data_IF_086239683969
#
_entry.id   IF_086239683969
#
_cell.length_a   1.000
_cell.length_b   1.000
_cell.length_c   1.000
_cell.angle_alpha   90.00
_cell.angle_beta   90.00
_cell.angle_gamma   90.00
#
_symmetry.space_group_name_H-M   'P 1'
#
loop_
_entity.id
_entity.type
_entity.pdbx_description
1 polymer ?
#
# COMPACT_ATOMS: atom_id res chain seq x y z
N UNK A 1 -8.15 20.60 -7.01
CA UNK A 1 -7.56 20.28 -8.60
C UNK A 1 -5.87 20.81 -8.53
N UNK A 2 -5.15 20.07 -9.56
CA UNK A 2 -3.99 20.36 -9.47
C UNK A 2 -3.68 21.84 -10.50
N UNK A 3 -2.96 22.92 -9.44
CA UNK A 3 -2.71 24.15 -10.12
C UNK A 3 -1.46 24.49 -11.64
N UNK A 4 -1.76 24.77 -12.47
CA UNK A 4 -0.51 24.96 -13.47
C UNK A 4 1.17 25.22 -12.21
N UNK A 5 0.91 26.25 -11.97
CA UNK A 5 1.95 25.94 -11.26
C UNK A 5 2.79 24.81 -10.51
N UNK A 6 1.80 24.12 -10.28
CA UNK A 6 2.42 22.97 -9.07
C UNK A 6 2.62 21.96 -10.44
N UNK A 7 1.94 21.96 -11.35
CA UNK A 7 2.38 20.90 -12.90
C UNK A 7 3.58 21.56 -13.03
N UNK A 8 3.72 22.48 -13.08
CA UNK A 8 5.10 22.88 -13.49
C UNK A 8 6.29 22.79 -12.83
N UNK A 9 5.98 22.75 -11.10
CA UNK A 9 6.94 22.14 -10.38
C UNK A 9 6.82 21.05 -10.73
N UNK A 10 6.16 20.15 -10.47
CA UNK A 10 6.18 18.69 -10.96
C UNK A 10 7.21 18.45 -12.14
N UNK A 11 6.38 18.91 -12.86
CA UNK A 11 7.28 18.22 -14.03
C UNK A 11 8.78 18.58 -14.05
N UNK A 12 9.56 19.61 -13.58
CA UNK A 12 10.67 19.56 -13.44
C UNK A 12 11.95 18.62 -12.61
N UNK A 13 10.62 18.12 -12.20
CA UNK A 13 10.99 17.10 -11.31
C UNK A 13 11.25 15.45 -12.04
N UNK A 14 12.86 14.74 -12.18
CA UNK A 14 12.96 13.64 -12.79
C UNK A 14 12.15 12.38 -12.51
N UNK A 15 11.03 11.94 -13.87
CA UNK A 15 10.15 11.11 -13.88
C UNK A 15 11.43 9.37 -13.79
N UNK A 16 10.69 8.33 -12.82
CA UNK A 16 11.33 7.46 -12.74
C UNK A 16 11.09 6.42 -13.95
N UNK A 17 12.06 5.91 -14.00
CA UNK A 17 12.01 4.68 -15.29
C UNK A 17 12.94 4.02 -15.39
N UNK A 18 12.55 2.81 -16.22
CA UNK A 18 13.10 1.50 -15.86
C UNK A 18 14.68 1.21 -16.88
N UNK A 19 14.93 2.18 -17.49
CA UNK A 19 15.95 2.47 -18.68
C UNK A 19 17.44 2.12 -17.29
N UNK A 20 17.63 2.00 -16.27
CA UNK A 20 18.44 2.05 -15.61
C UNK A 20 19.09 3.83 -14.78
N UNK A 21 18.66 4.79 -15.21
CA UNK A 21 18.83 5.90 -14.73
C UNK A 21 18.33 5.66 -13.29
N UNK A 22 17.72 5.30 -12.52
CA UNK A 22 17.35 4.91 -11.33
C UNK A 22 17.54 2.79 -11.33
N UNK A 23 18.54 2.32 -10.12
CA UNK A 23 18.99 1.11 -10.63
C UNK A 23 18.10 0.50 -10.07
N UNK A 24 17.14 0.81 -9.19
CA UNK A 24 16.36 -0.03 -7.94
C UNK A 24 15.17 -0.54 -9.22
N UNK A 25 14.71 0.74 -10.01
CA UNK A 25 13.46 0.31 -10.63
C UNK A 25 13.71 -0.74 -11.79
N UNK A 26 14.95 -0.09 -12.26
CA UNK A 26 15.74 -1.53 -13.34
C UNK A 26 15.56 -2.43 -13.34
N UNK A 27 16.51 -2.63 -11.88
CA UNK A 27 16.46 -4.15 -11.18
C UNK A 27 15.06 -5.15 -10.62
N UNK A 28 14.05 -4.27 -10.71
CA UNK A 28 12.91 -4.62 -10.13
C UNK A 28 12.00 -4.87 -11.40
N UNK A 29 11.94 -4.50 -12.68
CA UNK A 29 11.46 -4.85 -13.97
C UNK A 29 12.48 -6.07 -14.98
N UNK A 30 13.76 -5.61 -14.86
CA UNK A 30 14.79 -6.73 -15.24
C UNK A 30 14.81 -8.12 -14.93
N UNK A 31 15.02 -8.24 -13.66
CA UNK A 31 14.82 -9.53 -12.37
C UNK A 31 13.80 -10.15 -11.28
N UNK A 32 13.70 -9.10 -10.24
CA UNK A 32 12.50 -9.22 -9.11
C UNK A 32 10.91 -9.69 -9.80
N UNK A 33 10.59 -8.94 -10.80
CA UNK A 33 9.02 -9.17 -11.03
C UNK A 33 8.97 -10.10 -11.86
N UNK A 34 9.60 -10.16 -12.93
CA UNK A 34 10.19 -12.02 -13.65
C UNK A 34 9.96 -12.97 -12.83
N UNK A 35 10.92 -13.03 -11.86
CA UNK A 35 10.99 -13.93 -10.92
C UNK A 35 9.43 -14.41 -10.19
N UNK A 36 9.17 -13.23 -9.52
CA UNK A 36 7.67 -13.03 -9.05
C UNK A 36 6.54 -13.67 -10.02
N UNK A 37 6.68 -13.58 -11.10
CA UNK A 37 5.51 -14.13 -12.18
C UNK A 37 6.15 -15.51 -12.33
N UNK A 38 6.76 -16.20 -11.95
CA UNK A 38 7.17 -17.62 -12.45
C UNK A 38 6.40 -17.85 -10.84
N UNK A 39 6.90 -17.71 -9.92
CA UNK A 39 6.25 -17.93 -8.46
C UNK A 39 4.79 -17.70 -8.26
N UNK A 40 4.61 -16.84 -9.23
CA UNK A 40 2.71 -17.00 -9.11
C UNK A 40 2.44 -18.10 -9.96
N UNK A 41 3.00 -18.67 -11.23
CA UNK A 41 2.53 -19.64 -12.21
C UNK A 41 2.72 -20.86 -11.57
N UNK A 42 3.70 -21.21 -10.78
CA UNK A 42 4.18 -22.03 -10.09
C UNK A 42 3.08 -22.85 -9.00
N UNK A 43 3.09 -21.57 -7.88
CA UNK A 43 2.00 -22.26 -6.81
C UNK A 43 0.16 -21.75 -7.82
N UNK A 44 -0.22 -21.27 -8.70
CA UNK A 44 -1.31 -21.52 -9.11
C UNK A 44 -1.41 -22.86 -9.84
N UNK A 45 0.01 -23.15 -10.35
CA UNK A 45 -0.16 -24.46 -11.14
C UNK A 45 -0.16 -25.65 -10.14
N UNK A 46 0.31 -25.83 -9.10
CA UNK A 46 0.51 -26.67 -7.97
C UNK A 46 -1.32 -26.92 -6.84
N UNK A 47 -1.94 -25.58 -7.19
CA UNK A 47 -2.90 -25.86 -6.36
C UNK A 47 -4.07 -25.72 -7.15
N UNK A 48 -4.00 -25.79 -8.33
CA UNK A 48 -5.14 -25.86 -9.60
C UNK A 48 -5.90 -24.73 -9.28
N UNK A 49 -5.52 -23.64 -9.27
CA UNK A 49 -6.08 -22.08 -8.95
C UNK A 49 -6.45 -21.44 -10.46
N UNK A 50 -5.61 -21.96 -11.70
CA UNK A 50 -5.67 -21.82 -13.08
C UNK A 50 -5.12 -23.02 -13.63
N UNK A 51 -5.46 -23.37 -15.07
CA UNK A 51 -5.67 -23.99 -16.02
C UNK A 51 -3.79 -23.61 -16.61
N UNK A 52 -3.49 -25.26 -16.55
CA UNK A 52 -1.94 -25.22 -16.85
C UNK A 52 -1.88 -24.65 -18.46
N UNK A 53 -2.53 -24.34 -19.31
CA UNK A 53 -2.51 -23.28 -20.46
C UNK A 53 -2.17 -21.76 -19.52
N UNK A 54 -3.06 -21.36 -18.55
CA UNK A 54 -2.56 -20.11 -18.40
C UNK A 54 -1.46 -19.82 -17.45
N UNK A 55 -0.92 -20.71 -16.68
CA UNK A 55 0.03 -20.89 -16.05
C UNK A 55 1.35 -20.70 -16.90
N UNK A 56 1.39 -21.31 -18.03
CA UNK A 56 2.01 -21.28 -19.46
C UNK A 56 2.81 -19.91 -20.24
N UNK A 57 1.17 -19.61 -20.10
CA UNK A 57 1.16 -18.46 -20.32
C UNK A 57 1.92 -17.14 -19.84
N UNK A 58 1.75 -17.61 -18.31
CA UNK A 58 2.28 -16.54 -17.12
C UNK A 58 3.70 -16.68 -17.39
N UNK A 59 4.59 -17.66 -17.27
CA UNK A 59 5.54 -18.25 -17.23
C UNK A 59 6.57 -17.57 -18.73
N UNK A 60 5.42 -17.98 -19.59
CA UNK A 60 6.46 -17.13 -21.01
C UNK A 60 6.04 -15.86 -21.07
N UNK A 61 5.28 -15.01 -20.16
CA UNK A 61 4.80 -13.39 -19.92
C UNK A 61 6.09 -13.09 -19.46
N UNK A 62 6.51 -13.95 -17.88
CA UNK A 62 7.79 -13.68 -17.14
C UNK A 62 8.72 -13.55 -18.18
N UNK A 63 8.89 -14.49 -18.76
CA UNK A 63 10.54 -14.99 -19.50
C UNK A 63 10.49 -13.74 -20.63
N UNK A 64 9.49 -12.53 -20.82
CA UNK A 64 9.06 -11.91 -22.27
C UNK A 64 9.74 -10.29 -21.36
N UNK A 65 9.43 -10.43 -20.03
CA UNK A 65 9.38 -8.96 -19.48
C UNK A 65 11.32 -8.73 -18.99
N UNK A 66 11.46 -10.48 -18.56
CA UNK A 66 13.20 -10.44 -18.04
C UNK A 66 14.16 -10.39 -19.49
N UNK A 67 13.50 -10.45 -20.95
CA UNK A 67 14.29 -10.61 -22.25
C UNK A 67 14.09 -8.97 -22.43
N UNK A 68 13.27 -7.79 -21.69
CA UNK A 68 13.51 -6.68 -22.63
C UNK A 68 12.57 -6.45 -23.97
N UNK A 69 11.25 -7.84 -23.52
CA UNK A 69 10.58 -7.41 -25.07
C UNK A 69 9.91 -6.28 -25.58
N UNK A 70 9.44 -6.11 -26.72
CA UNK A 70 8.29 -4.80 -26.41
C UNK A 70 7.07 -5.21 -25.52
N UNK A 71 6.77 -4.16 -25.17
CA UNK A 71 5.57 -4.23 -23.87
C UNK A 71 4.23 -4.21 -24.71
N UNK A 72 3.23 -4.98 -24.84
CA UNK A 72 2.29 -5.86 -25.66
C UNK A 72 1.40 -4.96 -25.40
N UNK A 73 0.26 -4.75 -26.43
CA UNK A 73 -1.26 -4.25 -26.11
C UNK A 73 -1.66 -5.30 -25.42
N UNK A 74 -3.28 -5.05 -24.68
CA UNK A 74 -4.30 -6.17 -24.16
C UNK A 74 -4.60 -7.16 -25.33
N UNK A 75 -4.69 -7.98 -25.15
CA UNK A 75 -5.68 -8.85 -25.96
C UNK A 75 -6.74 -8.67 -26.44
N UNK A 76 -7.40 -7.83 -25.37
CA UNK A 76 -8.70 -7.42 -25.79
C UNK A 76 -9.26 -6.31 -25.84
N UNK A 77 -8.61 -4.82 -26.38
CA UNK A 77 -8.86 -3.25 -25.98
C UNK A 77 -10.12 -3.04 -25.14
N UNK A 78 -11.21 -3.88 -25.89
CA UNK A 78 -12.27 -3.65 -25.60
C UNK A 78 -12.91 -3.54 -24.43
N UNK A 79 -12.37 -4.68 -23.46
CA UNK A 79 -12.48 -4.94 -22.12
C UNK A 79 -12.00 -3.55 -21.06
N UNK A 80 -10.95 -3.13 -21.54
CA UNK A 80 -10.46 -1.35 -20.57
C UNK A 80 -10.32 -0.70 -21.99
N UNK A 81 -11.28 -0.21 -22.45
CA UNK A 81 -10.51 1.26 -23.20
C UNK A 81 -9.72 1.96 -22.82
N UNK A 82 -9.16 2.51 -21.49
CA UNK A 82 -9.07 3.70 -21.20
C UNK A 82 -7.32 2.85 -20.42
N UNK A 83 -7.14 1.41 -20.34
CA UNK A 83 -5.93 1.24 -20.72
C UNK A 83 -5.11 1.14 -21.95
N UNK A 84 -5.74 0.73 -22.85
CA UNK A 84 -5.57 0.68 -24.13
C UNK A 84 -5.07 1.99 -25.00
N UNK A 85 -5.87 3.22 -24.60
CA UNK A 85 -5.61 4.69 -24.73
C UNK A 85 -4.03 4.66 -24.20
N UNK A 86 -4.09 4.15 -22.77
CA UNK A 86 -3.09 4.63 -22.10
C UNK A 86 -1.66 4.06 -22.32
N UNK A 87 -2.09 2.59 -23.03
CA UNK A 87 -0.79 2.08 -23.66
C UNK A 87 -0.59 2.48 -24.92
N UNK A 88 -1.39 2.96 -26.15
CA UNK A 88 -1.23 4.24 -26.94
C UNK A 88 -0.25 5.28 -27.39
N UNK A 89 -0.55 5.49 -25.73
CA UNK A 89 0.07 6.73 -25.86
C UNK A 89 1.84 6.90 -24.93
N UNK A 90 1.55 5.35 -24.03
CA UNK A 90 3.14 5.55 -23.09
C UNK A 90 3.65 3.99 -22.97
N UNK A 91 2.82 3.13 -23.87
CA UNK A 91 3.73 1.50 -24.06
C UNK A 91 4.04 1.27 -25.51
N UNK A 92 3.31 1.87 -26.61
CA UNK A 92 3.77 1.81 -28.00
C UNK A 92 5.07 1.84 -28.18
N UNK A 93 5.43 0.29 -28.63
CA UNK A 93 6.74 0.86 -29.07
C UNK A 93 8.13 1.40 -27.85
N UNK A 94 7.55 1.24 -27.07
CA UNK A 94 8.12 1.07 -26.13
C UNK A 94 8.98 -0.35 -25.26
N UNK A 95 9.90 -0.71 -24.45
CA UNK A 95 10.33 -2.34 -24.07
C UNK A 95 9.83 -2.11 -22.05
N UNK A 96 10.46 -3.24 -21.49
CA UNK A 96 9.74 -3.11 -20.54
C UNK A 96 11.33 -2.61 -19.72
N UNK A 97 12.20 -2.05 -20.32
CA UNK A 97 13.61 -1.40 -19.85
C UNK A 97 13.90 -0.21 -19.90
N UNK A 98 12.52 0.34 -20.87
CA UNK A 98 12.61 1.81 -21.42
C UNK A 98 11.23 1.99 -21.19
N UNK A 99 10.65 1.88 -20.08
CA UNK A 99 9.08 2.98 -20.33
C UNK A 99 9.16 3.51 -18.91
N UNK A 100 8.39 4.69 -18.42
CA UNK A 100 7.97 5.13 -17.26
C UNK A 100 8.14 3.89 -16.52
N UNK A 101 8.35 3.87 -14.76
CA UNK A 101 7.87 2.87 -13.85
C UNK A 101 7.01 2.56 -13.84
N UNK A 102 6.28 3.81 -13.20
CA UNK A 102 5.00 3.02 -12.17
C UNK A 102 3.53 2.91 -13.81
N UNK A 103 3.99 3.20 -14.78
CA UNK A 103 2.78 3.38 -16.05
C UNK A 103 3.73 1.22 -16.08
N UNK A 104 4.38 1.06 -15.97
CA UNK A 104 5.40 -0.19 -16.44
C UNK A 104 5.35 -1.00 -15.68
N UNK A 105 4.70 -0.71 -14.07
CA UNK A 105 4.62 -1.67 -13.30
C UNK A 105 3.15 -2.10 -13.56
N UNK A 106 2.08 -0.99 -13.38
CA UNK A 106 0.73 -0.66 -13.21
C UNK A 106 -0.01 -1.71 -14.84
N UNK A 107 0.58 -1.42 -15.95
CA UNK A 107 0.19 -2.27 -16.62
C UNK A 107 0.96 -3.52 -17.00
N UNK A 108 1.84 -3.72 -16.23
CA UNK A 108 2.42 -5.25 -16.27
C UNK A 108 0.95 -6.39 -15.65
N UNK A 109 0.67 -6.01 -13.93
CA UNK A 109 -0.08 -6.54 -13.39
C UNK A 109 -1.57 -6.41 -14.14
N UNK A 110 -2.08 -5.33 -14.70
CA UNK A 110 -3.55 -5.18 -16.02
C UNK A 110 -2.87 -6.54 -17.23
N UNK A 111 -1.44 -6.77 -17.67
CA UNK A 111 -1.88 -7.48 -18.01
C UNK A 111 -1.41 -9.23 -17.89
N UNK A 112 -1.15 -9.27 -16.68
CA UNK A 112 -0.88 -10.66 -15.62
C UNK A 112 -2.56 -10.55 -16.02
N UNK A 113 -3.61 -9.98 -15.66
CA UNK A 113 -4.78 -10.39 -15.40
C UNK A 113 -5.36 -10.83 -16.85
N UNK A 114 -5.16 -10.35 -17.47
CA UNK A 114 -5.31 -10.92 -19.37
C UNK A 114 -4.71 -12.14 -19.70
N UNK A 115 -3.12 -12.29 -19.39
CA UNK A 115 -3.12 -13.57 -19.77
C UNK A 115 -3.45 -15.04 -19.02
N UNK A 116 -3.94 -14.54 -17.70
CA UNK A 116 -4.12 -15.53 -16.65
C UNK A 116 -6.06 -15.56 -17.28
N UNK A 117 -6.45 -15.33 -17.83
CA UNK A 117 -8.05 -15.02 -17.88
C UNK A 117 -8.58 -14.79 -16.98
N UNK A 118 -8.31 -13.08 -16.34
CA UNK A 118 -8.98 -13.08 -14.94
C UNK A 118 -10.45 -12.62 -15.46
N UNK A 119 -10.38 -11.86 -16.70
CA UNK A 119 -11.49 -10.97 -17.73
C UNK A 119 -12.83 -12.27 -17.76
N UNK A 120 -12.39 -13.15 -17.73
CA UNK A 120 -13.45 -14.25 -18.38
C UNK A 120 -14.06 -15.33 -17.12
N UNK A 121 -12.86 -15.24 -16.21
CA UNK A 121 -13.54 -16.35 -15.16
C UNK A 121 -13.62 -15.65 -13.52
N UNK A 122 -12.91 -14.49 -13.27
CA UNK A 122 -13.01 -14.10 -12.11
C UNK A 122 -11.87 -14.72 -10.96
N UNK A 123 -11.16 -15.02 -11.35
CA UNK A 123 -10.10 -15.78 -10.89
C UNK A 123 -9.12 -15.30 -9.91
N UNK A 124 -8.95 -14.95 -8.81
CA UNK A 124 -7.59 -14.44 -8.64
C UNK A 124 -6.20 -14.81 -8.75
N UNK A 125 -5.07 -14.58 -9.53
CA UNK A 125 -4.12 -15.22 -9.90
C UNK A 125 -3.54 -14.73 -8.48
N UNK A 126 -3.33 -14.01 -8.01
CA UNK A 126 -2.37 -13.53 -6.69
C UNK A 126 -2.95 -14.21 -5.32
N UNK A 127 -4.07 -15.06 -5.31
CA UNK A 127 -5.26 -14.95 -4.17
C UNK A 127 -4.13 -16.31 -3.21
N UNK A 128 -3.11 -17.11 -4.03
CA UNK A 128 -2.54 -17.81 -3.22
C UNK A 128 -0.78 -17.15 -2.85
N UNK A 129 -0.56 -16.06 -3.02
CA UNK A 129 0.44 -15.33 -1.94
C UNK A 129 -0.03 -14.59 -1.45
N UNK A 130 -1.48 -14.23 -1.38
CA UNK A 130 -2.23 -13.32 -0.33
C UNK A 130 -2.54 -13.88 1.12
N UNK A 131 -2.61 -15.09 0.75
CA UNK A 131 -3.32 -16.08 1.68
C UNK A 131 -1.82 -16.86 2.49
N UNK A 132 -1.01 -17.00 1.77
CA UNK A 132 0.44 -17.59 2.22
C UNK A 132 1.26 -16.90 3.38
N UNK A 133 1.12 -15.72 3.53
CA UNK A 133 1.53 -14.92 4.85
C UNK A 133 0.77 -15.21 5.81
N UNK A 134 -0.58 -15.20 5.77
CA UNK A 134 -1.40 -15.76 6.62
C UNK A 134 -1.42 -17.21 6.86
N UNK A 135 -0.58 -18.00 6.31
CA UNK A 135 0.05 -19.48 6.85
C UNK A 135 0.73 -19.34 7.99
N UNK A 136 1.88 -18.28 8.16
CA UNK A 136 2.79 -18.14 9.25
C UNK A 136 1.99 -17.62 10.60
N UNK A 137 2.79 -17.82 11.91
CA UNK A 137 2.46 -17.38 13.39
C UNK A 137 2.43 -15.92 13.31
N UNK A 138 3.31 -15.27 12.59
CA UNK A 138 3.71 -13.78 13.04
C UNK A 138 2.65 -13.23 12.56
N UNK A 139 2.33 -12.82 11.34
CA UNK A 139 1.01 -11.76 11.59
C UNK A 139 0.18 -12.15 12.55
N UNK A 140 -0.43 -13.04 13.27
CA UNK A 140 -1.61 -13.41 13.75
C UNK A 140 -0.65 -13.00 15.49
N UNK A 141 0.73 -13.29 15.53
CA UNK A 141 1.08 -12.55 16.82
C UNK A 141 1.00 -11.06 17.16
N UNK A 142 1.62 -10.53 15.95
CA UNK A 142 1.60 -9.19 15.90
C UNK A 142 0.03 -8.62 16.27
N UNK A 143 -0.85 -9.27 15.24
CA UNK A 143 -2.57 -8.50 15.99
C UNK A 143 -2.76 -8.90 17.12
N UNK A 144 -2.19 -10.35 17.82
CA UNK A 144 -2.57 -10.52 19.31
C UNK A 144 -1.75 -9.18 19.94
N UNK A 145 -0.93 -8.90 19.64
CA UNK A 145 0.01 -7.61 20.22
C UNK A 145 -0.64 -6.58 20.01
N UNK A 146 -1.46 -6.11 19.23
CA UNK A 146 -2.08 -5.11 18.53
C UNK A 146 -3.80 -5.23 19.35
N UNK A 147 -4.12 -6.29 19.57
CA UNK A 147 -5.37 -6.14 20.78
C UNK A 147 -5.19 -6.10 22.03
N UNK A 148 -3.97 -6.98 22.57
CA UNK A 148 -3.82 -6.91 23.56
C UNK A 148 -3.33 -5.27 24.12
N UNK A 149 -2.61 -4.24 23.26
CA UNK A 149 -2.50 -2.77 23.36
C UNK A 149 -3.74 -2.34 23.52
N UNK A 150 -4.68 -2.50 22.63
CA UNK A 150 -5.86 -1.59 22.83
C UNK A 150 -6.45 -2.09 23.94
N UNK A 151 -6.57 -3.47 24.43
CA UNK A 151 -7.28 -3.99 25.73
C UNK A 151 -6.38 -3.51 27.49
N UNK A 152 -5.74 -2.64 26.94
CA UNK A 152 -4.35 -2.42 28.25
C UNK A 152 -5.32 -0.86 28.86
N UNK A 153 -4.61 -0.67 29.84
CA UNK A 153 -5.04 0.42 30.92
C UNK A 153 -4.60 2.02 30.26
N UNK A 154 -3.68 2.21 29.16
CA UNK A 154 -2.93 3.06 28.61
C UNK A 154 -3.73 3.92 28.48
N UNK A 155 -3.82 5.57 27.99
CA UNK A 155 -4.65 6.34 27.80
C UNK A 155 -5.02 5.92 26.20
N UNK A 156 -6.00 6.06 25.12
CA UNK A 156 -6.01 5.99 24.25
C UNK A 156 -5.19 7.01 22.99
N UNK A 157 -4.94 8.04 23.33
CA UNK A 157 -4.06 8.72 22.58
C UNK A 157 -2.94 7.88 22.44
N UNK A 158 -2.00 7.28 23.36
CA UNK A 158 -0.91 6.79 23.74
C UNK A 158 -1.03 5.32 22.70
N UNK A 159 -2.28 4.61 22.60
CA UNK A 159 -2.77 3.59 21.90
C UNK A 159 -2.85 3.77 20.23
N UNK A 160 -3.84 4.86 20.23
CA UNK A 160 -3.59 5.42 18.77
C UNK A 160 -2.17 5.52 18.27
N UNK A 161 -1.43 6.27 18.68
CA UNK A 161 -0.17 6.28 18.38
C UNK A 161 0.66 5.00 18.18
N UNK A 162 0.54 4.18 18.95
CA UNK A 162 1.24 3.09 18.68
C UNK A 162 0.96 2.21 18.33
N UNK A 163 -0.52 1.97 17.96
CA UNK A 163 -1.38 1.24 16.61
C UNK A 163 -1.05 1.87 15.39
N UNK A 164 -0.86 3.50 15.11
CA UNK A 164 -0.33 4.20 13.71
C UNK A 164 1.39 3.24 13.53
N UNK A 165 1.90 3.36 14.41
CA UNK A 165 3.66 2.71 13.90
C UNK A 165 3.28 1.32 13.93
N UNK A 166 2.46 0.52 14.91
CA UNK A 166 2.09 -0.69 13.99
C UNK A 166 1.73 -1.39 12.41
N UNK A 167 1.05 -0.20 12.43
CA UNK A 167 -0.21 -0.35 11.01
C UNK A 167 1.16 0.02 10.00
N UNK A 168 1.88 1.03 10.28
CA UNK A 168 3.21 1.36 9.47
C UNK A 168 4.19 0.21 9.21
N UNK A 169 4.34 -0.66 10.37
CA UNK A 169 5.36 -1.58 10.47
C UNK A 169 4.91 -3.01 9.74
N UNK A 170 3.80 -2.91 10.11
CA UNK A 170 3.39 -4.10 9.16
C UNK A 170 3.23 -4.78 8.03
N UNK A 171 4.10 -3.89 6.79
CA UNK A 171 4.47 -3.82 5.67
C UNK A 171 5.60 -3.85 5.85
N UNK A 172 6.54 -4.73 7.08
CA UNK A 172 8.14 -4.73 6.76
C UNK A 172 8.16 -6.06 6.77
N UNK A 173 9.03 -6.16 5.45
CA UNK A 173 9.54 -7.76 4.44
C UNK A 173 10.03 -8.35 5.54
N UNK A 174 9.82 -9.55 5.80
CA UNK A 174 10.54 -10.52 5.86
C UNK A 174 12.38 -10.49 6.11
N UNK A 175 12.75 -9.78 6.46
CA UNK A 175 13.61 -9.16 7.31
C UNK A 175 14.05 -8.81 8.63
N UNK A 176 12.88 -8.10 9.00
CA UNK A 176 13.51 -7.13 10.11
C UNK A 176 12.46 -7.68 11.07
N UNK A 177 11.35 -8.89 10.53
CA UNK A 177 10.69 -9.51 11.87
C UNK A 177 11.51 -10.08 12.77
N UNK A 178 12.91 -10.86 12.53
CA UNK A 178 13.72 -11.64 12.95
C UNK A 178 14.10 -10.93 14.82
N UNK A 179 14.33 -9.53 14.28
CA UNK A 179 15.26 -8.46 15.80
C UNK A 179 13.55 -8.07 16.54
N UNK A 180 11.99 -7.91 16.17
CA UNK A 180 11.25 -7.45 16.68
C UNK A 180 10.90 -9.32 17.26
N UNK A 181 10.74 -10.50 16.65
CA UNK A 181 10.62 -11.33 17.56
C UNK A 181 11.52 -11.56 18.83
N UNK A 182 12.51 -11.29 18.72
CA UNK A 182 13.35 -11.89 20.06
C UNK A 182 13.35 -10.06 21.07
N UNK A 183 12.16 -9.39 21.13
CA UNK A 183 12.27 -8.11 21.29
C UNK A 183 10.58 -8.26 21.88
N UNK A 184 9.59 -8.71 21.55
CA UNK A 184 8.08 -8.63 21.90
C UNK A 184 8.26 -9.21 23.15
N UNK A 185 8.65 -9.76 24.44
CA UNK A 185 9.00 -10.09 25.54
C UNK A 185 8.02 -8.81 26.86
N UNK A 186 8.42 -7.69 25.83
CA UNK A 186 7.86 -6.38 26.60
C UNK A 186 7.55 -4.97 26.04
N UNK A 187 6.34 -5.71 25.49
CA UNK A 187 5.56 -4.55 24.29
C UNK A 187 5.53 -2.80 24.35
N UNK A 188 5.83 -2.71 25.35
CA UNK A 188 6.03 -0.89 25.56
C UNK A 188 7.78 -0.88 24.97
N UNK A 189 8.52 -1.73 25.38
CA UNK A 189 10.21 -1.16 24.90
C UNK A 189 10.40 -1.29 23.55
N UNK A 190 9.30 -1.73 22.96
CA UNK A 190 10.03 -1.91 21.24
C UNK A 190 9.93 -0.93 20.23
N UNK A 191 8.14 -0.75 21.10
CA UNK A 191 7.74 0.91 19.60
C UNK A 191 8.91 1.71 19.86
N UNK A 192 9.22 1.98 21.27
CA UNK A 192 10.23 3.18 20.93
C UNK A 192 11.73 2.96 20.01
N UNK A 193 12.12 1.48 20.25
CA UNK A 193 12.99 1.28 19.70
C UNK A 193 12.91 1.85 17.66
N UNK A 194 11.55 1.47 17.68
CA UNK A 194 11.56 1.53 16.49
C UNK A 194 11.14 3.16 15.52
N UNK A 195 10.82 3.71 17.04
CA UNK A 195 11.13 5.50 16.76
C UNK A 195 12.05 5.93 16.12
N UNK A 196 13.74 5.53 16.15
CA UNK A 196 15.29 5.94 15.68
C UNK A 196 14.59 5.40 14.34
N UNK A 197 13.54 4.36 13.60
CA UNK A 197 13.47 4.48 12.26
C UNK A 197 12.73 5.24 11.39
N UNK A 198 12.04 6.10 12.26
CA UNK A 198 11.16 7.37 11.65
C UNK A 198 12.02 8.67 11.31
N UNK A 199 11.81 8.58 9.79
CA UNK A 199 12.58 9.72 9.26
C UNK A 199 11.72 10.86 9.50
N UNK A 200 9.97 10.74 10.02
CA UNK A 200 9.71 11.65 10.03
C UNK A 200 8.56 10.69 11.20
N UNK A 201 7.71 11.59 12.25
CA UNK A 201 6.83 11.47 13.19
C UNK A 201 6.12 12.02 13.17
N UNK A 202 4.52 12.25 12.44
CA UNK A 202 3.38 13.34 12.86
C UNK A 202 2.53 12.85 13.71
N UNK A 203 2.51 11.60 14.83
CA UNK A 203 1.71 10.61 15.54
C UNK A 203 0.78 12.28 16.14
N UNK A 204 1.67 12.76 17.04
CA UNK A 204 0.97 13.27 17.92
C UNK A 204 0.19 14.96 17.60
N UNK A 205 0.14 15.01 16.00
CA UNK A 205 -0.07 16.37 15.58
C UNK A 205 -1.29 15.68 14.60
N UNK A 206 -1.53 14.19 13.87
CA UNK A 206 -2.64 13.03 13.51
C UNK A 206 -3.26 13.50 15.13
N UNK A 207 -2.77 12.95 16.32
CA UNK A 207 -4.09 12.63 17.30
C UNK A 207 -4.54 13.82 17.68
N UNK A 208 -3.98 15.02 17.85
CA UNK A 208 -4.94 16.42 17.77
C UNK A 208 -5.62 16.98 17.00
N UNK A 209 -5.30 16.21 15.89
CA UNK A 209 -5.93 17.21 14.47
C UNK A 209 -7.39 16.01 14.55
N UNK A 210 -7.43 14.87 14.83
CA UNK A 210 -8.50 14.07 14.81
C UNK A 210 -9.66 14.37 16.12
N UNK A 211 -8.97 14.69 17.53
CA UNK A 211 -9.54 15.29 18.96
C UNK A 211 -10.49 16.59 18.47
N UNK A 212 -9.85 16.78 17.59
CA UNK A 212 -10.58 18.59 17.38
C UNK A 212 -11.82 17.86 16.72
N UNK A 213 -12.37 16.82 16.37
CA UNK A 213 -13.68 16.90 15.44
C UNK A 213 -14.51 16.34 16.87
N UNK A 214 -13.97 16.34 18.05
CA UNK A 214 -14.62 15.21 18.84
C UNK A 214 -15.97 13.67 18.56
N UNK A 215 -15.16 13.44 17.94
CA UNK A 215 -15.53 12.01 17.24
C UNK A 215 -16.41 12.23 15.74
N UNK A 216 -16.87 13.70 15.55
CA UNK A 216 -17.97 13.77 14.33
C UNK A 216 -17.26 14.04 13.22
N UNK A 217 -16.36 13.46 12.61
CA UNK A 217 -15.89 13.15 11.51
C UNK A 217 -16.11 11.62 10.72
N UNK A 218 -15.68 11.58 9.60
CA UNK A 218 -15.09 10.27 8.78
C UNK A 218 -13.67 10.18 8.61
N UNK A 219 -13.31 8.50 8.70
CA UNK A 219 -11.68 8.58 8.13
C UNK A 219 -11.45 7.72 7.08
N UNK A 220 -10.90 8.16 6.33
CA UNK A 220 -10.67 7.17 5.15
C UNK A 220 -9.33 6.81 4.86
N UNK A 221 -9.12 5.00 4.84
CA UNK A 221 -7.62 4.52 4.18
C UNK A 221 -7.40 4.53 2.81
N UNK A 222 -6.72 4.53 2.27
CA UNK A 222 -6.18 3.94 1.03
C UNK A 222 -5.18 2.81 1.31
N UNK A 223 -5.90 1.74 1.51
CA UNK A 223 -5.18 0.43 1.66
C UNK A 223 -4.21 0.32 0.48
N UNK A 224 -3.28 -0.54 0.94
CA UNK A 224 -2.01 -1.11 0.29
C UNK A 224 -2.57 -3.15 0.60
N UNK A 225 -1.56 -3.11 0.95
CA UNK A 225 -1.48 -5.01 0.87
C UNK A 225 -2.41 -5.64 2.08
N UNK A 226 -2.03 -6.41 1.46
CA UNK A 226 -3.03 -8.00 2.26
C UNK A 226 -1.96 -8.49 2.96
N UNK A 227 -2.65 -9.93 4.03
CA UNK A 227 -1.61 -10.53 4.74
C UNK A 227 -1.07 -9.53 6.04
N UNK A 228 -0.26 -9.25 6.48
CA UNK A 228 0.42 -8.55 8.00
C UNK A 228 -0.24 -7.14 7.96
N UNK A 229 -0.45 -6.12 6.80
CA UNK A 229 -0.64 -5.26 6.87
C UNK A 229 -1.78 -4.52 6.73
N UNK A 230 -2.76 -5.94 6.18
CA UNK A 230 -4.50 -5.40 6.55
C UNK A 230 -4.73 -5.39 8.07
N UNK A 231 -4.26 -6.67 8.24
CA UNK A 231 -4.51 -7.09 9.94
C UNK A 231 -4.20 -6.14 10.90
N UNK A 232 -3.15 -5.48 11.12
CA UNK A 232 -2.99 -4.44 11.52
C UNK A 232 -3.58 -3.32 11.19
N UNK A 233 -3.98 -2.98 10.02
CA UNK A 233 -4.81 -1.76 9.96
C UNK A 233 -6.09 -1.77 9.94
N UNK A 234 -6.67 -2.90 10.15
CA UNK A 234 -8.03 -3.35 10.51
C UNK A 234 -8.33 -3.06 12.31
N UNK A 235 -6.83 -3.53 12.84
CA UNK A 235 -6.73 -3.19 14.59
C UNK A 235 -6.74 -1.73 14.78
N UNK A 236 -6.43 -0.72 13.80
CA UNK A 236 -6.26 0.89 14.57
C UNK A 236 -7.69 0.78 13.22
N UNK A 237 -8.44 0.55 13.04
CA UNK A 237 -10.10 0.88 11.92
C UNK A 237 -10.90 0.25 13.62
N UNK A 238 -10.31 -1.00 13.66
CA UNK A 238 -11.56 -1.22 15.00
C UNK A 238 -11.11 -0.34 16.40
N UNK A 239 -9.81 -0.10 16.39
CA UNK A 239 -9.51 1.35 17.77
C UNK A 239 -10.37 2.56 17.02
N UNK A 240 -9.97 2.82 16.64
CA UNK A 240 -10.57 4.22 15.88
C UNK A 240 -12.28 4.00 15.94
N UNK A 241 -12.91 3.41 15.66
CA UNK A 241 -14.44 3.26 15.64
C UNK A 241 -15.00 2.80 17.15
N UNK A 242 -14.54 2.04 18.05
CA UNK A 242 -14.26 1.50 18.81
C UNK A 242 -14.61 2.27 20.21
N UNK A 243 -13.14 3.28 20.06
CA UNK A 243 -13.12 4.69 21.10
C UNK A 243 -13.71 5.48 20.31
N UNK A 244 -14.52 5.73 19.60
CA UNK A 244 -15.41 7.05 18.61
C UNK A 244 -14.19 8.06 18.28
N UNK A 245 -13.02 8.00 17.98
CA UNK A 245 -12.37 8.92 17.17
C UNK A 245 -12.94 9.15 15.96
N UNK A 246 -13.73 8.47 15.42
CA UNK A 246 -14.69 9.27 14.24
C UNK A 246 -16.05 8.18 14.27
N UNK A 247 -17.09 8.65 13.13
CA UNK A 247 -17.92 7.60 13.57
C UNK A 247 -18.10 6.51 12.02
N UNK A 248 -17.65 6.95 10.88
CA UNK A 248 -17.34 5.98 10.26
C UNK A 248 -15.85 5.81 9.16
N UNK A 249 -15.86 4.93 8.90
CA UNK A 249 -14.65 4.25 8.22
C UNK A 249 -14.50 3.90 6.70
N UNK A 250 -13.76 4.34 6.04
CA UNK A 250 -14.14 3.82 4.66
C UNK A 250 -12.83 3.56 3.94
N UNK A 251 -12.78 1.97 3.57
CA UNK A 251 -11.50 1.41 2.67
C UNK A 251 -11.11 1.65 1.92
N UNK A 252 -11.17 2.40 1.01
CA UNK A 252 -10.32 2.63 -0.56
C UNK A 252 -9.51 1.02 -1.03
N UNK A 253 -9.93 0.27 -1.63
CA UNK A 253 -9.18 -0.90 -1.88
C UNK A 253 -9.12 -1.20 -3.53
N UNK A 254 -8.63 -1.53 -4.06
CA UNK A 254 -7.82 -2.14 -5.46
C UNK A 254 -9.55 -2.64 -5.99
N UNK A 255 -9.90 -2.00 -7.37
CA UNK A 255 -11.47 -2.54 -7.84
C UNK A 255 -10.80 -3.90 -8.46
N UNK A 256 -9.74 -4.71 -8.84
CA UNK A 256 -9.38 -5.73 -9.41
C UNK A 256 -8.04 -6.28 -8.41
N UNK A 257 -7.59 -7.41 -8.64
CA UNK A 257 -6.33 -8.01 -8.08
C UNK A 257 -5.22 -7.27 -8.89
N UNK A 258 -4.06 -6.74 -8.31
CA UNK A 258 -3.08 -5.98 -8.40
C UNK A 258 -1.68 -6.34 -7.82
N UNK A 259 -0.45 -5.94 -8.23
CA UNK A 259 0.32 -5.64 -7.46
C UNK A 259 1.04 -6.93 -6.51
N UNK A 260 0.26 -7.79 -7.00
CA UNK A 260 0.31 -9.23 -6.19
C UNK A 260 -0.34 -9.39 -4.67
N UNK A 261 0.04 -8.25 -3.68
CA UNK A 261 -0.51 -8.31 -2.44
C UNK A 261 -1.38 -6.76 -2.54
N UNK A 262 -1.83 -6.84 -3.09
CA UNK A 262 -2.65 -5.31 -2.69
C UNK A 262 -4.32 -6.10 -2.76
N UNK A 263 -4.98 -4.95 -1.41
CA UNK A 263 -6.60 -5.39 -1.19
C UNK A 263 -7.15 -5.26 -1.95
N UNK A 264 -8.44 -5.80 -2.11
CA UNK A 264 -9.67 -5.72 -2.78
C UNK A 264 -11.19 -6.00 -1.86
N UNK A 265 -11.88 -5.65 -1.91
CA UNK A 265 -13.12 -5.18 -1.22
C UNK A 265 -12.94 -6.75 -0.46
N UNK A 266 -13.08 -8.11 -1.41
CA UNK A 266 -13.27 -9.31 -1.11
C UNK A 266 -12.41 -9.91 -0.49
N UNK A 267 -10.77 -9.33 -0.26
CA UNK A 267 -9.70 -9.92 0.62
C UNK A 267 -10.14 -9.47 2.36
N UNK A 268 -10.57 -7.63 2.28
CA UNK A 268 -10.98 -7.34 3.82
C UNK A 268 -12.14 -8.41 4.59
N UNK A 269 -13.16 -8.51 3.42
CA UNK A 269 -13.85 -9.53 4.31
C UNK A 269 -13.38 -10.65 4.04
N UNK A 270 -12.26 -11.48 3.36
CA UNK A 270 -12.27 -12.84 4.04
C UNK A 270 -11.24 -12.61 5.09
N UNK A 271 -10.62 -11.22 5.40
CA UNK A 271 -9.61 -11.50 6.47
C UNK A 271 -10.22 -11.20 7.86
N UNK A 272 -11.45 -10.40 7.54
CA UNK A 272 -12.27 -10.20 8.94
C UNK A 272 -12.94 -11.89 9.31
N UNK A 273 -13.14 -12.67 8.45
CA UNK A 273 -13.48 -14.03 8.65
C UNK A 273 -12.67 -14.79 9.27
N UNK A 274 -11.38 -14.64 8.57
CA UNK A 274 -10.37 -15.16 9.26
C UNK A 274 -9.94 -15.20 10.56
N UNK A 275 -9.78 -13.95 10.59
CA UNK A 275 -10.06 -13.36 12.21
C UNK A 275 -10.79 -14.32 12.94
N UNK A 276 -12.31 -14.05 12.32
CA UNK A 276 -13.17 -14.97 13.58
C UNK A 276 -12.98 -16.83 13.58
N UNK A 277 -11.79 -16.91 12.98
CA UNK A 277 -12.10 -18.75 13.02
C UNK A 277 -11.61 -19.13 14.39
N UNK A 278 -11.98 -20.34 14.81
CA UNK A 278 -12.42 -21.23 16.02
C UNK A 278 -10.99 -21.51 16.39
N UNK A 279 -9.77 -21.59 15.52
CA UNK A 279 -8.34 -21.28 16.24
C UNK A 279 -7.48 -20.25 16.58
N UNK A 280 -7.87 -18.91 16.13
CA UNK A 280 -7.40 -17.92 16.56
C UNK A 280 -7.93 -17.65 18.57
N UNK A 281 -7.26 -17.02 18.89
CA UNK A 281 -7.34 -16.62 20.00
C UNK A 281 -8.61 -15.77 20.48
N UNK A 282 -9.04 -15.67 21.53
CA UNK A 282 -10.46 -14.92 22.02
C UNK A 282 -10.00 -13.71 22.05
N UNK A 283 -9.07 -12.73 21.81
CA UNK A 283 -8.88 -11.11 21.57
C UNK A 283 -9.20 -11.08 20.19
N UNK A 284 -8.68 -11.72 19.72
CA UNK A 284 -8.46 -11.71 17.79
C UNK A 284 -9.91 -12.03 16.98
N UNK A 285 -10.98 -13.05 17.47
CA UNK A 285 -11.92 -13.85 17.72
C UNK A 285 -13.08 -12.22 17.77
N UNK A 286 -13.02 -11.48 19.47
CA UNK A 286 -13.53 -10.84 19.57
C UNK A 286 -13.64 -9.39 18.78
N UNK A 287 -11.91 -9.14 18.28
CA UNK A 287 -11.59 -7.88 17.21
C UNK A 287 -12.51 -7.77 16.37
N UNK A 288 -12.55 -9.73 15.26
CA UNK A 288 -13.40 -9.53 14.18
C UNK A 288 -14.89 -9.70 14.38
N UNK A 289 -15.40 -10.15 15.34
CA UNK A 289 -16.74 -9.85 15.87
C UNK A 289 -16.71 -8.04 15.97
N UNK A 290 -16.47 -7.09 16.22
CA UNK A 290 -16.70 -6.17 16.28
C UNK A 290 -16.93 -5.62 14.98
N UNK A 291 -15.52 -5.71 14.48
CA UNK A 291 -15.26 -5.30 12.40
C UNK A 291 -16.87 -6.08 11.64
N UNK A 292 -16.95 -7.51 11.83
CA UNK A 292 -18.30 -7.94 11.43
C UNK A 292 -19.26 -7.05 11.36
N UNK A 293 -19.55 -6.58 12.93
CA UNK A 293 -20.40 -5.77 13.33
C UNK A 293 -20.63 -4.05 12.80
N UNK A 294 -19.29 -3.81 12.65
CA UNK A 294 -19.09 -2.62 11.57
C UNK A 294 -19.58 -2.78 10.27
N UNK A 295 -19.24 -3.89 9.71
CA UNK A 295 -19.22 -4.06 8.10
C UNK A 295 -20.87 -3.95 8.23
N UNK A 296 -21.64 -5.14 9.11
CA UNK A 296 -22.79 -4.82 9.02
C UNK A 296 -24.06 -4.24 9.13
N UNK A 297 -23.28 -3.13 9.33
CA UNK A 297 -24.51 -2.19 10.07
C UNK A 297 -23.61 -0.50 8.79
N UNK A 298 -22.71 -0.67 8.30
CA UNK A 298 -22.46 0.47 6.95
C UNK A 298 -21.68 1.48 7.17
N UNK A 299 -21.00 0.94 9.01
CA UNK A 299 -20.18 2.04 9.60
C UNK A 299 -18.73 1.37 9.06
N UNK A 300 -17.95 0.39 8.65
CA UNK A 300 -16.90 0.12 7.86
C UNK A 300 -17.18 -0.22 6.67
N UNK A 301 -16.48 0.42 5.71
CA UNK A 301 -17.06 -0.02 4.25
C UNK A 301 -15.54 0.15 3.06
N UNK A 302 -15.41 -1.07 3.14
CA UNK A 302 -14.84 -1.39 1.64
C UNK A 302 -15.05 -0.50 0.33
N UNK A 303 -14.76 0.06 -0.09
CA UNK A 303 -14.80 0.27 -1.10
C UNK A 303 -13.98 -0.09 -2.42
N UNK A 304 -14.29 -0.51 -3.39
CA UNK A 304 -13.53 -0.91 -4.59
C UNK A 304 -13.52 -0.09 -6.01
N UNK A 305 -12.37 0.55 -6.46
CA UNK A 305 -12.55 1.52 -7.46
C UNK A 305 -11.07 1.23 -8.61
N UNK A 306 -11.28 1.06 -9.84
CA UNK A 306 -10.10 0.43 -10.67
C UNK A 306 -9.57 1.98 -10.62
N UNK A 307 -9.59 3.07 -10.58
CA UNK A 307 -8.92 4.12 -10.31
C UNK A 307 -7.38 3.41 -9.76
N UNK A 308 -7.41 2.51 -8.77
CA UNK A 308 -6.53 2.36 -7.62
C UNK A 308 -5.42 1.48 -8.78
N UNK A 309 -6.04 0.65 -9.35
CA UNK A 309 -5.30 -0.56 -10.38
C UNK A 309 -4.87 0.22 -11.83
N UNK A 310 -5.20 1.93 -11.51
CA UNK A 310 -4.35 2.08 -13.07
C UNK A 310 -3.12 3.06 -12.44
N UNK A 311 -2.37 3.83 -13.09
CA UNK A 311 -1.03 4.00 -13.08
C UNK A 311 -1.07 5.44 -12.67
N UNK A 312 -2.36 6.28 -12.75
CA UNK A 312 -2.85 8.16 -12.70
C UNK A 312 -2.45 8.19 -11.21
N UNK A 313 -1.58 9.52 -11.26
CA UNK A 313 -1.54 10.00 -9.78
C UNK A 313 -2.62 10.68 -9.19
N UNK A 314 -2.40 10.58 -7.94
CA UNK A 314 -3.80 11.53 -7.06
C UNK A 314 -4.09 13.05 -7.84
N UNK A 315 -3.01 13.98 -8.30
CA UNK A 315 -3.24 14.58 -9.48
C UNK A 315 -4.37 14.89 -10.33
N UNK A 316 -5.09 13.18 -10.77
CA UNK A 316 -5.25 13.12 -11.80
C UNK A 316 -6.46 12.18 -11.03
N UNK A 317 -6.96 12.66 -9.60
CA UNK A 317 -7.91 12.10 -8.98
C UNK A 317 -9.72 12.16 -9.62
N UNK A 318 -10.36 11.16 -10.28
CA UNK A 318 -11.50 11.46 -10.97
C UNK A 318 -12.73 11.87 -9.74
N UNK A 319 -13.57 12.79 -10.47
CA UNK A 319 -13.94 13.99 -9.27
C UNK A 319 -15.06 12.60 -8.31
N UNK A 320 -15.48 11.88 -8.74
CA UNK A 320 -16.21 10.71 -7.66
C UNK A 320 -15.12 10.42 -6.64
N UNK A 321 -13.76 10.16 -6.72
CA UNK A 321 -12.96 9.77 -5.55
C UNK A 321 -12.88 10.69 -4.80
N UNK A 322 -12.27 12.28 -5.77
CA UNK A 322 -12.09 13.31 -5.29
C UNK A 322 -12.69 14.05 -4.25
N UNK A 323 -14.31 13.95 -4.86
CA UNK A 323 -15.49 14.33 -3.73
C UNK A 323 -15.63 13.31 -2.19
N UNK A 324 -15.26 12.08 -2.59
CA UNK A 324 -15.58 10.72 -1.31
C UNK A 324 -14.22 11.28 -0.76
N UNK A 325 -12.65 11.49 -0.99
CA UNK A 325 -11.63 11.87 0.30
C UNK A 325 -12.52 13.45 0.11
N UNK A 326 -12.40 14.38 -0.40
CA UNK A 326 -12.65 15.74 0.08
C UNK A 326 -13.69 15.47 1.30
N UNK A 327 -14.43 14.66 1.57
CA UNK A 327 -15.71 14.72 2.84
C UNK A 327 -15.22 13.98 4.15
N UNK A 328 -13.53 13.83 3.94
CA UNK A 328 -13.16 12.89 5.12
C UNK A 328 -12.22 13.68 5.91
N UNK A 329 -12.34 14.12 7.33
CA UNK A 329 -11.44 14.67 8.10
C UNK A 329 -10.03 14.17 8.23
N UNK A 330 -10.08 13.22 8.01
CA UNK A 330 -8.41 12.41 7.81
C UNK A 330 -8.33 11.33 6.56
N UNK A 331 -7.70 11.04 6.17
CA UNK A 331 -7.31 9.95 5.10
C UNK A 331 -5.93 9.82 5.55
N UNK A 332 -6.10 7.85 6.02
CA UNK A 332 -4.74 7.46 5.83
C UNK A 332 -3.80 6.71 4.65
N UNK A 333 -2.84 7.22 3.93
CA UNK A 333 -2.11 6.94 2.97
C UNK A 333 -1.51 5.47 3.40
N UNK A 334 -1.63 4.35 2.89
CA UNK A 334 -0.89 3.27 3.40
C UNK A 334 0.09 2.49 2.01
N UNK A 335 1.75 2.82 2.62
CA UNK A 335 2.57 2.14 1.89
C UNK A 335 3.13 2.51 0.45
N UNK A 336 4.16 2.07 0.14
CA UNK A 336 4.90 2.57 -0.87
C UNK A 336 4.87 3.49 -2.54
N UNK A 337 3.75 2.31 -2.52
CA UNK A 337 3.71 2.70 -4.08
C UNK A 337 2.13 3.53 -3.93
N UNK A 338 1.58 3.93 -2.95
CA UNK A 338 0.43 4.91 -2.89
C UNK A 338 1.09 6.40 -2.33
N UNK A 339 2.48 6.33 -1.78
CA UNK A 339 3.37 7.60 -1.61
C UNK A 339 4.29 7.64 -2.85
N UNK A 340 4.56 6.98 -3.83
CA UNK A 340 4.97 7.41 -5.26
C UNK A 340 3.81 7.91 -6.14
N UNK A 341 2.95 7.52 -6.05
CA UNK A 341 1.66 7.83 -6.40
C UNK A 341 1.27 9.34 -5.84
N UNK A 342 1.53 9.98 -4.96
CA UNK A 342 1.13 11.07 -4.31
C UNK A 342 2.51 12.17 -4.17
N UNK A 343 3.54 11.61 -5.11
CA UNK A 343 4.91 12.41 -5.35
C UNK A 343 4.55 12.44 -6.98
N UNK A 344 4.19 11.30 -7.50
CA UNK A 344 3.74 11.54 -9.16
C UNK A 344 5.07 10.93 -9.81
N UNK A 345 5.72 9.72 -8.96
CA UNK A 345 6.58 9.15 -8.84
C UNK A 345 7.89 9.82 -9.74
N UNK A 346 8.47 10.42 -9.05
CA UNK A 346 9.23 11.94 -9.26
C UNK A 346 10.36 11.92 -8.33
N UNK A 347 11.60 12.12 -8.81
CA UNK A 347 12.57 12.44 -7.53
C UNK A 347 12.69 13.64 -7.38
N UNK A 348 11.90 14.22 -6.01
CA UNK A 348 11.94 15.31 -5.79
C UNK A 348 13.14 15.43 -4.88
N UNK A 349 13.98 16.95 -4.79
CA UNK A 349 14.75 17.00 -3.60
C UNK A 349 14.33 16.47 -2.23
N UNK A 350 14.77 15.60 -0.99
CA UNK A 350 14.30 14.82 0.04
C UNK A 350 13.68 16.21 0.66
N UNK A 351 14.69 17.04 1.05
CA UNK A 351 14.03 18.44 1.84
C UNK A 351 12.60 19.21 1.28
N UNK A 352 12.26 18.80 0.49
CA UNK A 352 11.33 19.81 0.00
C UNK A 352 9.91 19.43 1.04
N UNK A 353 9.28 20.39 1.07
CA UNK A 353 8.27 20.25 2.06
C UNK A 353 7.47 19.40 1.51
N UNK A 354 6.48 18.22 2.51
CA UNK A 354 5.39 17.94 1.88
C UNK A 354 4.16 18.54 1.26
N UNK A 355 3.79 19.45 2.27
CA UNK A 355 2.80 20.47 1.98
C UNK A 355 2.56 21.10 0.68
N UNK A 356 4.21 21.48 0.15
CA UNK A 356 4.51 22.03 -1.05
C UNK A 356 4.80 21.08 -2.32
N UNK A 357 5.12 19.94 -1.96
CA UNK A 357 5.21 18.94 -3.07
C UNK A 357 3.66 18.26 -3.78
N UNK A 358 2.80 18.31 -2.67
CA UNK A 358 1.31 17.88 -2.51
C UNK A 358 0.20 18.75 -2.27
N UNK A 359 0.31 20.12 -2.90
CA UNK A 359 -0.71 21.45 -2.29
C UNK A 359 -2.35 20.76 -3.35
N UNK A 360 -2.07 19.59 -4.06
CA UNK A 360 -3.28 19.25 -4.73
C UNK A 360 -4.36 18.14 -3.98
N UNK A 361 -3.47 17.97 -3.26
CA UNK A 361 -5.02 16.77 -2.41
C UNK A 361 -5.98 16.97 -2.05
N UNK A 362 -7.04 16.22 -1.78
CA UNK A 362 -8.47 16.74 -1.46
C UNK A 362 -8.83 17.08 -0.15
N UNK A 363 -7.83 16.54 0.83
CA UNK A 363 -7.96 16.27 2.02
C UNK A 363 -7.13 16.50 3.24
N UNK A 364 -7.37 16.89 4.33
CA UNK A 364 -6.12 16.38 5.53
C UNK A 364 -5.97 14.83 5.46
N UNK A 365 -4.21 14.57 5.48
CA UNK A 365 -3.82 13.26 5.24
C UNK A 365 -2.40 13.16 6.50
N UNK A 366 -2.82 11.55 6.42
CA UNK A 366 -1.45 11.51 7.20
C UNK A 366 -0.63 9.93 6.24
N UNK A 367 0.30 10.22 6.01
CA UNK A 367 1.11 8.68 4.70
C UNK A 367 1.88 7.88 6.15
N UNK A 368 1.39 6.18 6.34
CA UNK A 368 1.89 5.53 6.85
C UNK A 368 3.07 4.43 5.65
N UNK A 369 4.00 4.75 5.43
CA UNK A 369 4.73 4.25 4.46
C UNK A 369 5.87 3.76 5.07
N UNK A 370 6.63 2.26 4.88
CA UNK A 370 7.72 2.13 4.93
C UNK A 370 8.53 2.30 3.64
N UNK A 371 10.00 2.60 3.71
CA UNK A 371 11.01 3.43 2.59
C UNK A 371 10.99 1.85 1.74
N UNK A 372 10.59 1.74 0.64
CA UNK A 372 10.73 0.89 -0.67
C UNK A 372 11.65 1.15 -1.76
N UNK A 373 11.21 2.56 -2.18
CA UNK A 373 11.48 3.31 -3.23
C UNK A 373 12.20 4.55 -3.19
N UNK A 374 12.67 5.00 -4.05
CA UNK A 374 13.79 6.36 -4.05
C UNK A 374 12.92 7.67 -3.78
N UNK A 375 11.40 7.60 -4.70
CA UNK A 375 10.84 9.37 -3.93
C UNK A 375 10.54 9.37 -2.29
N UNK A 376 10.88 10.33 -1.81
CA UNK A 376 11.03 11.17 -0.38
C UNK A 376 10.92 12.77 -0.47
N UNK A 377 10.12 13.30 0.32
CA UNK A 377 10.15 14.70 0.42
C UNK A 377 10.31 14.62 2.37
N UNK A 378 9.97 15.80 2.79
CA UNK A 378 10.39 16.52 3.98
C UNK A 378 10.68 15.90 4.89
N UNK A 379 12.23 15.57 4.43
CA UNK A 379 13.49 15.14 5.93
C UNK A 379 14.09 16.19 6.18
N UNK A 380 15.16 16.30 7.10
CA UNK A 380 16.01 17.42 7.47
C UNK A 380 17.32 17.19 6.97
N UNK A 381 17.81 18.26 6.48
CA UNK A 381 19.03 18.22 5.64
C UNK A 381 20.38 17.69 6.43
N UNK A 382 20.10 17.91 7.28
CA UNK A 382 21.28 17.12 7.99
C UNK A 382 20.78 15.29 8.50
N UNK A 383 19.58 15.14 8.25
CA UNK A 383 19.22 13.59 8.18
C UNK A 383 19.70 13.09 7.47
N UNK A 384 19.01 13.87 6.34
CA UNK A 384 19.65 13.31 4.77
C UNK A 384 21.12 12.85 4.39
N UNK A 385 22.07 14.13 4.79
CA UNK A 385 23.58 14.03 4.81
C UNK A 385 24.22 12.57 5.63
N UNK A 386 23.38 11.91 6.76
CA UNK A 386 23.87 11.67 7.58
C UNK A 386 23.44 10.15 6.83
N UNK A 387 22.26 9.98 6.64
CA UNK A 387 21.93 8.78 6.11
C UNK A 387 22.41 8.26 4.74
N UNK A 388 22.92 9.28 4.14
CA UNK A 388 23.92 8.77 2.60
C UNK A 388 24.96 8.32 2.78
N UNK A 389 25.63 8.79 4.22
CA UNK A 389 27.27 8.44 4.58
C UNK A 389 26.76 7.07 5.29
N UNK A 390 26.17 6.42 6.25
CA UNK A 390 25.63 5.68 6.98
C UNK A 390 24.74 4.60 5.99
N UNK A 391 23.77 4.60 5.37
CA UNK A 391 23.41 3.31 4.73
C UNK A 391 22.67 3.86 3.57
N UNK A 392 23.45 3.88 2.07
CA UNK A 392 23.60 4.52 1.28
C UNK A 392 22.15 3.74 -0.01
N UNK A 393 21.40 2.48 1.07
CA UNK A 393 20.42 2.11 0.47
C UNK A 393 18.89 2.55 1.66
N UNK A 394 19.30 3.15 2.42
CA UNK A 394 17.93 3.39 2.96
C UNK A 394 16.62 4.36 2.43
N UNK A 395 16.86 4.45 1.16
CA UNK A 395 15.74 4.74 0.46
C UNK A 395 14.51 3.68 -0.16
N UNK A 396 15.37 2.51 -0.19
CA UNK A 396 14.88 1.05 -0.53
C UNK A 396 14.86 -0.33 0.02
N UNK A 397 15.58 0.00 1.58
CA UNK A 397 16.21 -1.24 2.03
C UNK A 397 14.42 -1.76 3.15
N UNK A 398 14.08 -0.71 3.39
CA UNK A 398 12.54 -1.14 4.09
C UNK A 398 13.06 -1.08 5.10
N UNK A 399 14.00 -0.60 5.65
CA UNK A 399 14.16 -0.34 7.28
C UNK A 399 14.16 0.91 7.90
N UNK A 400 13.44 1.91 6.85
CA UNK A 400 13.32 3.25 7.04
C UNK A 400 11.92 3.11 6.81
N UNK A 401 10.99 4.38 7.54
CA UNK A 401 9.77 4.95 7.33
C UNK A 401 9.20 6.19 7.96
N UNK A 402 8.02 6.79 7.54
CA UNK A 402 7.99 8.01 7.57
C UNK A 402 6.16 7.96 8.47
N UNK A 403 5.72 8.66 9.09
CA UNK A 403 4.54 8.97 9.12
C UNK A 403 4.28 10.46 9.59
N UNK A 404 3.99 10.51 8.12
CA UNK A 404 4.08 12.39 7.85
C UNK A 404 2.71 12.76 7.27
N UNK A 405 2.23 13.97 7.69
CA UNK A 405 0.86 14.44 7.67
C UNK A 405 1.02 15.85 6.96
N UNK A 406 -0.07 15.88 6.33
CA UNK A 406 -0.13 17.53 6.07
C UNK A 406 -2.09 18.03 6.29
N UNK A 407 -1.80 18.47 7.35
CA UNK A 407 -3.27 19.12 8.34
C UNK A 407 -3.79 20.19 7.60
N UNK A 408 -4.98 20.14 7.53
CA UNK A 408 -5.46 22.15 7.76
C UNK A 408 -6.37 22.02 8.59
#
# INVERSE_FOLDING_TARGET
MATTAFLDKLHAQALIYTDGSVPFAKAAMASRIPKLLHEIADQNAATKSLSETHCAKLRAFADDVAANKPIPALSNPAIDPTWHADYERLGAGKTWHDAAWFFAEAYLFRLVLDVTGYDEHGVDPFHCQKMHELDDATPWRLLETAAALDASDLPTREKLGDLMKLSLWGNKADGAYKEVKDTISGAHANLAVDDQYLLTNHCAQVIEHLESFHGSTTVHFINDNCGTEILLDLALVDHLLTHKWCTSIVLHVKGAPTYVSDATANDIVETVRLMGDASRTPSVRALASRLQAFLDQGVLKPIGDLFWNQYRFYFELPAHVTHSLGSAGLVVLKGDANYRRLLGDRLWPATTPIAEAVPYFPAPFVALRTMKSDPIVGILPAQETTLEADDPLWRINGQRGVIQSVLR
#
